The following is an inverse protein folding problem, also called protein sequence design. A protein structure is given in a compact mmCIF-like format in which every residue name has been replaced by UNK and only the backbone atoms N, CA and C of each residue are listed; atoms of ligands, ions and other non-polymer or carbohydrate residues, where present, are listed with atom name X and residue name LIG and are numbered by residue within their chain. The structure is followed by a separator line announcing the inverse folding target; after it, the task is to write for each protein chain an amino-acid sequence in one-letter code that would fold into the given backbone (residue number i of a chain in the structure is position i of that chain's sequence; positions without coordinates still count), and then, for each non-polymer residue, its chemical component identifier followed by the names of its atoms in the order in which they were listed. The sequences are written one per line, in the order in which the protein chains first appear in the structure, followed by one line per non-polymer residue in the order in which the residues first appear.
data_IF_420401580656
#
_entry.id   IF_420401580656
#
_cell.length_a   1.000
_cell.length_b   1.000
_cell.length_c   1.000
_cell.angle_alpha   90.00
_cell.angle_beta   90.00
_cell.angle_gamma   90.00
#
_symmetry.space_group_name_H-M   'P 1'
#
loop_
_entity.id
_entity.type
_entity.pdbx_description
1 polymer ?
#
# COMPACT_ATOMS: atom_id res chain seq x y z
N UNK A 1 -15.91 -3.60 10.69
CA UNK A 1 -15.05 -2.50 11.56
C UNK A 1 -14.91 -0.95 9.86
N UNK A 2 -15.37 -0.13 10.02
CA UNK A 2 -15.11 0.80 8.79
C UNK A 2 -15.09 2.11 9.88
N UNK A 3 -14.36 3.14 9.40
CA UNK A 3 -14.47 4.24 10.10
C UNK A 3 -15.30 5.58 9.76
N UNK A 4 -16.36 5.49 9.77
CA UNK A 4 -17.19 5.88 8.71
C UNK A 4 -17.22 7.96 8.85
N UNK A 5 -17.34 8.43 9.69
CA UNK A 5 -17.17 10.00 10.26
C UNK A 5 -16.31 9.84 11.68
N UNK A 6 -15.96 11.43 12.04
CA UNK A 6 -15.64 11.74 13.52
C UNK A 6 -17.12 13.08 13.76
N UNK A 7 -17.44 12.64 15.00
CA UNK A 7 -18.20 13.39 15.47
C UNK A 7 -18.34 14.42 17.05
N UNK A 8 -18.28 15.47 17.08
CA UNK A 8 -18.75 15.65 18.44
C UNK A 8 -19.83 15.80 19.55
N UNK A 9 -19.57 14.85 20.15
CA UNK A 9 -20.43 13.99 20.99
C UNK A 9 -20.17 14.29 22.67
N UNK A 10 -20.85 14.87 23.29
CA UNK A 10 -20.62 15.68 24.68
C UNK A 10 -19.29 16.28 25.18
N UNK A 11 -19.18 16.86 24.05
CA UNK A 11 -17.75 18.32 23.74
C UNK A 11 -16.30 17.44 23.61
N UNK A 12 -16.70 15.53 23.40
CA UNK A 12 -15.61 15.22 22.85
C UNK A 12 -15.42 14.63 21.42
N UNK A 13 -14.25 14.36 20.27
CA UNK A 13 -13.98 14.11 19.93
C UNK A 13 -14.33 12.60 19.53
N UNK A 14 -15.73 11.57 18.64
CA UNK A 14 -15.96 10.16 18.76
C UNK A 14 -15.73 9.97 17.40
N UNK A 15 -15.31 8.93 17.20
CA UNK A 15 -15.05 8.24 15.70
C UNK A 15 -16.48 7.02 15.66
N UNK A 16 -17.24 7.64 14.88
CA UNK A 16 -18.64 6.30 14.08
C UNK A 16 -17.76 5.43 13.49
N UNK A 17 -17.65 4.31 13.93
CA UNK A 17 -17.38 2.95 13.44
C UNK A 17 -18.42 2.01 13.43
N UNK A 18 -18.48 1.41 12.19
CA UNK A 18 -19.26 0.83 11.53
C UNK A 18 -19.08 -0.57 11.43
N UNK A 19 -19.75 -1.81 12.26
CA UNK A 19 -19.16 -2.88 12.40
C UNK A 19 -19.60 -3.65 10.76
N UNK A 20 -19.13 -4.98 11.06
CA UNK A 20 -19.68 -6.14 9.56
C UNK A 20 -20.92 -6.38 9.42
N UNK A 21 -21.88 -6.03 10.84
CA UNK A 21 -23.37 -6.79 11.27
C UNK A 21 -23.96 -5.25 10.38
N UNK A 22 -23.21 -4.36 10.65
CA UNK A 22 -24.18 -2.77 10.46
C UNK A 22 -24.15 -1.97 11.63
N UNK A 23 -23.92 -2.87 13.03
CA UNK A 23 -24.13 -1.91 14.30
C UNK A 23 -22.84 -0.70 14.23
N UNK A 24 -23.38 0.39 14.82
CA UNK A 24 -22.81 1.48 15.23
C UNK A 24 -21.85 1.83 16.42
N UNK A 25 -20.79 1.63 15.94
CA UNK A 25 -20.40 1.54 17.70
C UNK A 25 -19.64 3.10 17.76
N UNK A 26 -19.16 4.01 18.76
CA UNK A 26 -18.98 5.27 19.53
C UNK A 26 -17.26 5.00 20.03
N UNK A 27 -16.35 5.60 19.13
CA UNK A 27 -15.24 5.04 19.59
C UNK A 27 -14.41 6.49 19.89
N UNK A 28 -13.83 7.01 21.04
CA UNK A 28 -12.69 8.18 21.53
C UNK A 28 -11.85 8.07 20.29
N UNK A 29 -12.11 9.67 19.99
CA UNK A 29 -10.83 10.11 18.65
C UNK A 29 -9.18 9.62 18.91
N UNK A 30 -8.77 9.16 20.76
CA UNK A 30 -7.69 9.30 21.02
C UNK A 30 -7.63 7.87 21.04
N UNK A 31 -8.27 6.63 20.67
CA UNK A 31 -8.76 5.35 20.52
C UNK A 31 -8.46 4.82 19.25
N UNK A 32 -8.38 5.87 18.46
CA UNK A 32 -9.02 5.39 16.61
C UNK A 32 -7.42 4.57 16.54
N UNK A 33 -6.42 4.77 16.93
CA UNK A 33 -5.09 3.71 16.37
C UNK A 33 -5.47 2.59 16.52
N UNK A 34 -6.52 1.91 17.66
CA UNK A 34 -6.97 0.25 17.56
C UNK A 34 -7.75 -0.12 16.28
N UNK A 35 -8.68 0.66 16.08
CA UNK A 35 -9.50 0.37 15.05
C UNK A 35 -9.03 0.08 13.82
N UNK A 36 -8.90 -1.54 13.66
CA UNK A 36 -8.47 -2.08 12.69
C UNK A 36 -9.13 -1.92 11.02
N UNK A 37 -8.47 -1.61 10.14
CA UNK A 37 -9.71 -1.64 9.04
C UNK A 37 -10.20 -3.46 8.91
N UNK A 38 -11.04 -3.35 8.00
CA UNK A 38 -12.30 -4.66 7.56
C UNK A 38 -11.07 -5.14 7.26
N UNK A 39 -10.26 -5.08 6.14
CA UNK A 39 -9.68 -6.11 5.12
C UNK A 39 -8.33 -6.59 5.78
N UNK A 40 -8.58 -8.06 6.28
CA UNK A 40 -7.86 -8.84 6.87
C UNK A 40 -7.17 -9.69 5.75
N UNK A 41 -6.68 -9.60 4.55
CA UNK A 41 -6.03 -9.22 3.07
C UNK A 41 -4.45 -9.88 3.77
N UNK A 42 -3.64 -10.64 3.58
CA UNK A 42 -2.54 -11.13 4.48
C UNK A 42 -1.34 -10.07 2.83
N UNK A 43 -1.87 -9.90 1.85
CA UNK A 43 -0.89 -9.53 0.80
C UNK A 43 0.11 -8.52 1.11
N UNK A 44 0.81 -8.54 0.83
CA UNK A 44 1.71 -7.34 1.21
C UNK A 44 2.26 -6.94 0.02
N UNK A 45 2.21 -5.48 -0.25
CA UNK A 45 3.01 -4.77 -1.35
C UNK A 45 4.13 -3.46 -0.77
N UNK A 46 5.10 -3.85 -1.28
CA UNK A 46 6.00 -2.70 -1.11
C UNK A 46 5.89 -1.41 -1.68
N UNK A 47 6.16 -0.08 -1.58
CA UNK A 47 5.68 0.68 -2.19
C UNK A 47 6.70 2.08 -2.15
N UNK A 48 7.57 2.06 -3.01
CA UNK A 48 7.97 3.51 -2.92
C UNK A 48 7.32 4.56 -3.56
N UNK A 49 7.22 5.88 -3.19
CA UNK A 49 6.41 6.49 -3.45
C UNK A 49 6.00 8.70 -2.88
N UNK A 50 5.87 9.21 -4.00
CA UNK A 50 5.66 10.54 -3.11
C UNK A 50 4.60 10.34 -2.76
N UNK A 51 4.42 11.20 -1.17
CA UNK A 51 3.03 11.06 -0.44
C UNK A 51 2.03 11.78 -1.05
N UNK A 52 3.00 13.37 -1.59
CA UNK A 52 2.21 14.79 -1.96
C UNK A 52 1.81 14.54 -3.68
N UNK A 53 2.11 13.18 -4.53
CA UNK A 53 1.68 13.00 -5.84
C UNK A 53 0.31 12.18 -5.68
N UNK A 54 -0.50 11.72 -4.53
CA UNK A 54 -1.73 10.71 -4.14
C UNK A 54 -2.80 11.72 -4.41
N UNK A 55 -4.02 11.22 -5.29
CA UNK A 55 -4.63 11.73 -5.68
C UNK A 55 -6.01 11.44 -4.09
N UNK A 56 -7.31 12.51 -4.34
CA UNK A 56 -7.95 11.66 -3.01
C UNK A 56 -9.48 11.29 -3.95
N UNK A 57 -9.72 10.49 -3.38
CA UNK A 57 -11.10 9.68 -3.85
C UNK A 57 -12.20 9.50 -2.45
N UNK A 58 -13.09 9.30 -2.49
CA UNK A 58 -14.13 9.09 -1.93
C UNK A 58 -14.31 7.24 -1.73
N UNK A 59 -14.69 6.99 -0.37
CA UNK A 59 -14.58 5.35 -0.01
C UNK A 59 -15.70 4.61 -0.44
N UNK A 60 -16.11 4.77 -1.64
CA UNK A 60 -17.33 4.12 -2.05
C UNK A 60 -16.83 2.89 -3.02
N UNK A 61 -15.50 3.12 -3.66
CA UNK A 61 -14.85 1.90 -4.10
C UNK A 61 -14.25 1.16 -3.74
N UNK A 62 -13.40 1.79 -2.52
CA UNK A 62 -12.54 1.20 -1.12
C UNK A 62 -13.81 -0.01 -0.65
N UNK A 63 -15.24 0.27 0.20
CA UNK A 63 -16.04 -0.13 0.35
C UNK A 63 -16.51 -1.17 -0.27
N UNK A 64 -16.78 -0.93 -1.72
CA UNK A 64 -17.36 -2.01 -2.34
C UNK A 64 -16.28 -3.14 -2.67
N UNK A 65 -14.84 -3.24 -2.94
CA UNK A 65 -14.09 -4.01 -3.17
C UNK A 65 -13.59 -5.08 -1.64
N UNK A 66 -14.21 -4.08 -0.64
CA UNK A 66 -13.81 -4.53 0.95
C UNK A 66 -14.76 -5.45 1.16
N UNK A 67 -15.90 -5.80 0.50
CA UNK A 67 -17.68 -6.41 0.56
C UNK A 67 -18.20 -5.89 1.54
N UNK A 68 -18.68 -4.94 1.69
CA UNK A 68 -19.08 -3.39 2.75
C UNK A 68 -20.16 -2.95 1.92
N UNK A 69 -21.29 -3.09 1.81
CA UNK A 69 -22.19 -2.68 1.09
C UNK A 69 -23.40 -1.45 1.64
N UNK A 70 -22.27 -1.17 2.49
CA UNK A 70 -22.80 -0.06 3.70
C UNK A 70 -22.14 1.24 2.53
N UNK A 71 -22.55 2.02 2.21
CA UNK A 71 -22.42 3.58 2.05
C UNK A 71 -23.77 4.35 2.51
N UNK A 72 -23.53 4.88 3.48
CA UNK A 72 -24.70 6.14 4.19
C UNK A 72 -24.68 7.01 3.89
N UNK A 73 -25.25 8.00 3.78
CA UNK A 73 -25.37 9.40 3.46
C UNK A 73 -24.04 9.90 4.84
N UNK A 74 -23.48 10.72 4.32
CA UNK A 74 -22.21 11.40 5.26
C UNK A 74 -21.02 10.23 5.86
N UNK A 75 -20.83 9.56 4.86
CA UNK A 75 -19.55 9.08 4.81
C UNK A 75 -18.66 10.74 4.67
N UNK A 76 -17.11 10.31 5.46
CA UNK A 76 -16.85 11.64 4.92
C UNK A 76 -14.91 10.58 5.17
N UNK A 77 -15.04 9.53 5.11
CA UNK A 77 -13.18 9.10 5.31
C UNK A 77 -12.80 9.56 3.99
N UNK A 78 -11.61 9.84 3.57
CA UNK A 78 -10.94 10.15 2.47
C UNK A 78 -9.98 8.98 2.29
N UNK A 79 -10.33 8.47 0.69
CA UNK A 79 -9.32 7.46 0.71
C UNK A 79 -7.73 7.73 -0.27
N UNK A 80 -6.98 7.64 -0.39
CA UNK A 80 -5.82 7.96 -1.05
C UNK A 80 -5.89 7.24 -1.84
N UNK A 81 -5.41 7.88 -3.53
CA UNK A 81 -5.15 6.76 -4.75
C UNK A 81 -3.44 7.19 -5.07
N UNK A 82 -3.15 5.99 -4.70
CA UNK A 82 -1.44 5.95 -5.44
C UNK A 82 -1.13 4.64 -6.93
N UNK A 83 -0.52 5.07 -7.56
CA UNK A 83 -0.14 4.18 -8.50
C UNK A 83 1.46 3.71 -8.24
N UNK A 84 1.46 2.77 -8.34
CA UNK A 84 2.55 1.56 -8.46
C UNK A 84 2.25 0.50 -9.22
N UNK A 85 3.75 0.26 -10.25
CA UNK A 85 3.44 -0.88 -10.55
C UNK A 85 2.74 -1.27 -11.64
N UNK A 86 1.52 -0.30 -12.26
CA UNK A 86 0.48 -0.48 -13.05
C UNK A 86 -1.00 -0.65 -11.90
N UNK A 87 -0.29 -0.73 -10.72
CA UNK A 87 -1.46 -1.21 -9.48
C UNK A 87 -1.94 0.33 -9.38
N UNK A 88 -3.73 0.53 -9.11
CA UNK A 88 -4.01 1.53 -8.54
C UNK A 88 -4.58 1.02 -6.93
N UNK A 89 -3.73 1.83 -5.81
CA UNK A 89 -3.36 1.48 -4.37
C UNK A 89 -4.69 2.09 -4.22
N UNK A 90 -5.50 2.37 -3.42
CA UNK A 90 -6.51 2.74 -2.40
C UNK A 90 -5.95 2.03 -1.15
N UNK A 91 -5.95 3.23 -0.24
CA UNK A 91 -5.49 3.38 1.23
C UNK A 91 -6.40 4.40 1.52
N UNK A 92 -6.65 4.26 3.04
CA UNK A 92 -7.41 4.66 3.28
C UNK A 92 -6.95 5.63 4.48
N UNK A 93 -7.81 7.32 4.91
CA UNK A 93 -6.97 8.08 5.59
C UNK A 93 -6.38 8.09 6.80
N UNK A 94 -7.00 6.98 7.60
CA UNK A 94 -6.98 6.48 9.29
C UNK A 94 -5.68 5.52 8.47
N UNK A 95 -5.36 4.53 7.54
CA UNK A 95 -3.89 3.90 7.65
C UNK A 95 -3.09 4.96 7.22
N UNK A 96 -2.77 5.92 6.83
CA UNK A 96 -1.87 7.36 6.24
C UNK A 96 -1.85 7.37 7.52
N UNK A 97 -2.54 7.89 8.35
CA UNK A 97 -2.32 8.67 9.39
C UNK A 97 -1.47 7.73 10.56
N UNK A 98 -1.92 6.60 10.99
CA UNK A 98 -1.38 5.57 11.49
C UNK A 98 0.47 5.21 10.79
N UNK A 99 0.48 5.06 9.69
CA UNK A 99 2.33 5.01 9.59
C UNK A 99 2.80 6.13 9.73
N UNK A 100 2.28 7.20 9.54
CA UNK A 100 2.77 8.76 9.50
C UNK A 100 2.93 8.60 11.26
N UNK A 101 1.93 8.57 12.18
CA UNK A 101 2.46 9.15 13.71
C UNK A 101 2.70 7.73 14.54
N UNK A 102 2.51 6.83 13.86
CA UNK A 102 2.92 5.46 15.05
C UNK A 102 1.57 5.04 15.87
N UNK A 103 0.79 3.87 15.81
CA UNK A 103 -0.11 4.16 16.28
C UNK A 103 -0.03 3.80 18.06
N UNK A 104 -0.26 5.02 18.57
CA UNK A 104 0.34 5.15 20.03
C UNK A 104 -0.56 6.21 20.46
N UNK A 105 -1.32 5.71 21.82
CA UNK A 105 -2.55 6.22 22.38
C UNK A 105 -1.72 8.17 22.61
N UNK A 106 -0.87 8.33 23.02
CA UNK A 106 -0.17 9.59 22.71
C UNK A 106 -0.31 10.45 21.93
N UNK A 107 0.39 10.25 20.81
CA UNK A 107 0.23 10.65 19.50
C UNK A 107 -1.12 11.23 18.84
N UNK A 108 -1.97 10.01 18.94
CA UNK A 108 -3.11 9.74 18.69
C UNK A 108 -4.62 10.73 19.89
N UNK A 109 -4.32 11.04 20.87
CA UNK A 109 -4.62 11.86 21.61
C UNK A 109 -4.35 13.34 21.75
N UNK A 110 -3.31 13.82 21.03
CA UNK A 110 -3.16 15.03 20.61
C UNK A 110 -3.09 15.56 19.33
N UNK A 111 -3.50 14.25 18.64
CA UNK A 111 -3.83 14.46 16.63
C UNK A 111 -5.64 15.81 16.54
N UNK A 112 -6.10 14.97 17.53
CA UNK A 112 -7.72 15.62 17.81
C UNK A 112 -7.36 16.91 18.92
N UNK A 113 -6.74 17.82 19.23
CA UNK A 113 -6.70 18.20 20.51
C UNK A 113 -6.02 19.84 19.56
N UNK A 114 -6.65 21.00 20.06
CA UNK A 114 -6.15 21.91 19.74
C UNK A 114 -4.55 22.61 20.23
N UNK A 115 -4.51 21.56 20.87
CA UNK A 115 -2.72 21.47 21.31
C UNK A 115 -1.56 21.16 19.58
N UNK A 116 -0.93 22.35 19.85
CA UNK A 116 0.09 21.98 18.64
C UNK A 116 1.14 20.77 18.84
N UNK A 117 2.18 20.64 17.91
CA UNK A 117 2.92 19.22 18.04
C UNK A 117 4.22 19.76 19.00
N UNK A 118 3.90 21.19 19.47
CA UNK A 118 4.89 21.65 20.33
C UNK A 118 4.57 20.95 22.32
N UNK A 119 3.46 20.73 22.30
CA UNK A 119 3.08 20.17 23.67
C UNK A 119 3.23 18.86 23.54
N UNK A 120 3.92 18.32 22.67
CA UNK A 120 4.34 16.39 22.53
C UNK A 120 6.05 16.56 22.30
N UNK A 121 6.27 17.57 21.63
CA UNK A 121 7.64 17.65 21.30
C UNK A 121 8.19 18.57 21.57
N UNK A 122 9.34 18.44 21.70
CA UNK A 122 10.43 19.63 22.35
C UNK A 122 11.88 19.47 21.58
N UNK A 123 12.66 20.86 20.93
CA UNK A 123 13.96 20.83 20.06
C UNK A 123 14.88 20.68 21.02
N UNK A 124 15.58 19.92 20.94
CA UNK A 124 16.85 19.73 22.00
C UNK A 124 17.91 19.75 21.20
N UNK A 125 18.97 20.64 21.72
CA UNK A 125 20.24 21.48 21.23
C UNK A 125 21.51 19.93 21.42
N UNK A 126 22.00 19.43 20.87
CA UNK A 126 23.11 18.85 20.91
C UNK A 126 24.50 19.31 20.24
N UNK A 127 25.85 18.69 20.72
CA UNK A 127 26.35 18.90 19.99
C UNK A 127 26.78 19.02 18.58
N UNK A 128 25.79 17.89 18.06
CA UNK A 128 25.99 17.25 16.63
C UNK A 128 24.94 18.20 15.96
N UNK A 129 24.11 19.16 16.65
CA UNK A 129 22.72 19.91 15.83
C UNK A 129 21.75 19.86 16.71
N UNK A 130 20.48 20.45 15.92
CA UNK A 130 19.30 20.70 16.76
C UNK A 130 18.33 18.80 16.45
N UNK A 131 17.59 18.24 17.63
CA UNK A 131 16.75 17.11 17.54
C UNK A 131 16.00 17.50 18.11
N UNK A 132 14.73 16.51 18.35
CA UNK A 132 13.75 16.37 18.91
C UNK A 132 13.52 15.21 19.80
N UNK A 133 12.98 15.73 21.14
CA UNK A 133 12.60 14.59 22.17
C UNK A 133 11.36 15.06 22.52
N UNK A 134 10.26 13.52 23.01
CA UNK A 134 9.12 13.84 23.71
C UNK A 134 8.60 14.45 24.49
N UNK A 135 8.28 15.81 25.38
CA UNK A 135 8.17 16.09 26.74
C UNK A 135 7.55 15.04 27.57
N UNK A 136 7.94 14.64 28.36
CA UNK A 136 7.77 13.53 29.06
C UNK A 136 6.48 14.42 30.16
N UNK A 137 5.42 14.50 29.82
CA UNK A 137 3.84 14.35 30.28
C UNK A 137 4.41 13.83 31.88
N UNK A 138 4.43 14.06 32.95
CA UNK A 138 4.35 13.14 33.83
C UNK A 138 3.57 12.99 35.09
N UNK A 139 2.42 12.36 33.97
CA UNK A 139 1.09 11.61 34.60
C UNK A 139 0.64 10.48 34.27
N UNK A 140 1.38 10.03 33.22
CA UNK A 140 1.10 8.40 32.61
C UNK A 140 1.81 7.09 33.35
N UNK A 141 1.85 6.99 34.40
CA UNK A 141 2.85 5.97 35.07
C UNK A 141 2.13 4.27 35.01
N UNK A 142 1.17 4.37 34.10
CA UNK A 142 0.60 2.67 33.56
C UNK A 142 0.16 2.34 32.30
N UNK A 143 0.74 3.03 31.44
CA UNK A 143 0.63 2.37 30.14
C UNK A 143 1.90 2.41 29.67
N UNK A 144 2.86 0.77 29.43
CA UNK A 144 3.96 0.91 28.70
C UNK A 144 3.66 0.79 27.09
N UNK A 145 3.63 2.09 26.89
CA UNK A 145 3.71 2.74 25.40
C UNK A 145 5.16 2.70 24.70
N UNK A 146 5.41 1.94 23.68
CA UNK A 146 6.89 2.09 23.05
C UNK A 146 6.52 3.51 22.76
N UNK A 147 7.89 4.44 22.93
CA UNK A 147 7.93 5.32 22.57
C UNK A 147 8.12 5.60 20.83
N UNK A 148 7.58 6.66 20.56
CA UNK A 148 8.07 7.04 18.99
C UNK A 148 9.06 7.34 18.83
N UNK A 149 9.47 6.67 17.33
CA UNK A 149 10.91 7.20 16.89
C UNK A 149 11.47 8.61 16.81
N UNK A 150 12.66 8.69 17.84
CA UNK A 150 13.13 10.17 17.51
C UNK A 150 13.31 10.57 16.14
N UNK A 151 13.38 10.00 15.20
CA UNK A 151 13.72 10.73 13.49
C UNK A 151 12.17 10.91 13.38
N UNK A 152 11.03 9.88 13.43
CA UNK A 152 10.12 10.41 13.34
C UNK A 152 9.42 11.68 13.77
N UNK A 153 9.85 12.37 15.13
CA UNK A 153 9.69 13.30 15.79
C UNK A 153 10.35 14.19 15.26
N UNK A 154 11.37 13.93 14.79
CA UNK A 154 12.42 14.98 14.58
C UNK A 154 12.08 15.48 13.02
N UNK A 155 11.29 14.56 12.09
CA UNK A 155 10.59 14.99 10.95
C UNK A 155 9.44 15.82 10.86
N UNK A 156 9.00 15.42 11.93
CA UNK A 156 7.48 16.29 11.61
C UNK A 156 7.70 16.89 12.32
N UNK A 157 8.55 17.68 13.34
CA UNK A 157 8.82 18.61 13.96
C UNK A 157 9.33 20.03 13.39
N UNK A 158 10.38 19.54 12.31
CA UNK A 158 11.24 20.35 11.79
C UNK A 158 11.04 20.95 10.26
N UNK A 159 9.70 19.96 9.67
CA UNK A 159 9.74 19.81 8.25
C UNK A 159 8.20 20.67 7.97
N UNK A 160 8.00 21.90 7.42
CA UNK A 160 6.32 22.82 7.10
C UNK A 160 5.49 21.94 7.00
N UNK A 161 5.64 20.68 5.58
CA UNK A 161 4.44 20.36 5.51
C UNK A 161 4.37 18.74 6.22
N UNK A 162 5.14 18.52 6.91
CA UNK A 162 4.75 17.29 7.59
C UNK A 162 4.01 18.17 9.33
N UNK A 163 4.15 19.07 9.91
CA UNK A 163 3.50 20.04 10.62
C UNK A 163 2.26 19.95 10.15
N UNK A 164 1.75 20.96 8.88
CA UNK A 164 1.23 21.24 8.48
C UNK A 164 -0.39 19.68 8.33
N UNK A 165 0.38 18.71 7.60
CA UNK A 165 0.04 17.35 7.86
C UNK A 165 -0.42 16.77 9.63
N UNK A 166 0.30 17.08 10.32
CA UNK A 166 -0.14 16.91 11.69
C UNK A 166 -1.40 17.72 12.27
N UNK A 167 -1.66 19.24 11.58
CA UNK A 167 -2.41 19.77 11.98
C UNK A 167 -3.87 19.65 11.84
N UNK A 168 -3.65 19.59 10.41
CA UNK A 168 -4.83 18.98 9.19
C UNK A 168 -5.88 18.06 9.59
N UNK A 169 -5.54 17.21 10.64
CA UNK A 169 -5.94 15.89 10.68
C UNK A 169 -7.38 16.17 12.23
N UNK A 170 -7.46 17.63 12.51
CA UNK A 170 -7.49 17.97 13.60
C UNK A 170 -8.96 18.86 12.89
N UNK A 171 -8.31 19.76 12.01
CA UNK A 171 -9.15 20.52 11.43
C UNK A 171 -10.34 19.59 10.84
N UNK A 172 -9.96 18.40 9.88
CA UNK A 172 -10.87 17.32 9.34
C UNK A 172 -11.59 17.02 10.25
N UNK A 173 -11.43 16.15 11.32
CA UNK A 173 -12.46 16.18 12.79
C UNK A 173 -13.39 16.88 13.01
N UNK A 174 -12.88 18.29 12.63
CA UNK A 174 -13.69 19.42 13.43
C UNK A 174 -15.28 19.78 12.09
N UNK A 175 -14.59 19.26 10.90
CA UNK A 175 -15.56 19.17 9.80
C UNK A 175 -16.10 17.96 9.31
N UNK A 176 -16.26 16.92 10.80
CA UNK A 176 -16.62 15.33 10.28
C UNK A 176 -16.45 14.48 9.39
N UNK A 177 -14.64 14.80 8.90
CA UNK A 177 -14.14 14.02 7.79
C UNK A 177 -13.05 13.90 8.61
N UNK A 178 -12.51 12.24 8.23
CA UNK A 178 -11.37 11.66 8.55
C UNK A 178 -10.66 11.72 7.24
N UNK A 179 -9.31 12.49 7.33
CA UNK A 179 -8.00 12.85 6.12
C UNK A 179 -7.35 13.71 7.02
N UNK A 180 -6.28 13.63 6.37
CA UNK A 180 -5.14 14.70 6.80
C UNK A 180 -4.65 15.40 4.94
N UNK A 181 -3.64 16.11 5.16
CA UNK A 181 -3.07 17.00 4.47
C UNK A 181 -1.43 16.34 3.97
N UNK A 182 -1.44 15.44 2.46
CA UNK A 182 -0.23 14.64 2.60
C UNK A 182 0.66 15.80 2.88
N UNK A 183 2.15 14.76 3.32
CA UNK A 183 3.01 15.73 3.01
C UNK A 183 3.97 15.77 1.97
N UNK A 184 4.92 16.34 1.47
CA UNK A 184 6.01 16.66 0.79
C UNK A 184 7.22 15.82 1.23
N UNK A 185 6.66 14.67 0.78
CA UNK A 185 7.75 12.77 1.37
C UNK A 185 7.66 12.48 0.22
N UNK A 186 8.86 11.52 -0.34
CA UNK A 186 9.44 10.39 -0.78
C UNK A 186 9.34 9.74 0.49
N UNK A 187 8.13 8.38 0.32
CA UNK A 187 8.50 7.55 1.12
C UNK A 187 8.15 5.83 0.77
N UNK A 188 9.32 5.29 1.49
CA UNK A 188 9.44 3.80 1.22
C UNK A 188 8.68 3.19 2.51
N UNK A 189 7.46 2.42 1.93
CA UNK A 189 6.54 1.56 2.82
C UNK A 189 6.36 -0.04 2.62
N UNK A 190 5.58 -0.46 3.52
CA UNK A 190 5.28 -2.34 2.81
C UNK A 190 3.30 -1.69 3.35
N UNK A 191 2.81 -1.65 2.60
CA UNK A 191 1.33 -1.77 2.85
C UNK A 191 0.70 -3.64 2.79
N UNK A 192 -0.15 -3.18 3.70
CA UNK A 192 -0.82 -4.96 4.04
C UNK A 192 -2.22 -4.65 3.26
N UNK A 193 -3.09 -5.75 2.67
CA UNK A 193 -4.35 -5.39 2.10
C UNK A 193 -4.55 -6.52 1.35
N UNK A 194 -5.55 -6.29 0.47
CA UNK A 194 -5.97 -7.11 -0.70
C UNK A 194 -5.85 -6.78 -2.23
N UNK A 195 -5.45 -7.81 -3.09
CA UNK A 195 -5.40 -7.02 -4.37
C UNK A 195 -7.30 -7.72 -5.51
N UNK A 196 -7.82 -6.89 -5.71
CA UNK A 196 -8.31 -7.58 -6.71
C UNK A 196 -8.84 -6.69 -8.18
N UNK A 197 -7.86 -7.70 -8.69
CA UNK A 197 -7.73 -7.55 -10.16
C UNK A 197 -6.80 -6.58 -10.35
N UNK A 198 -6.50 -5.01 -11.02
CA UNK A 198 -5.16 -4.41 -10.61
C UNK A 198 -5.74 -3.26 -9.79
N UNK A 199 -6.76 -3.45 -8.64
CA UNK A 199 -6.96 -2.42 -7.60
C UNK A 199 -6.69 -3.26 -5.98
N UNK A 200 -5.64 -2.89 -5.81
CA UNK A 200 -5.32 -3.07 -4.21
C UNK A 200 -5.18 -2.15 -2.92
N UNK A 201 -5.76 -2.79 -2.03
CA UNK A 201 -6.91 -2.08 -1.14
C UNK A 201 -6.51 -2.39 0.34
N UNK A 202 -5.96 -1.19 0.70
CA UNK A 202 -4.98 -1.57 1.80
C UNK A 202 -5.47 -1.24 3.01
N UNK A 203 -5.05 -2.27 3.93
CA UNK A 203 -5.96 -2.20 5.24
C UNK A 203 -5.02 -1.62 6.50
N UNK A 204 -3.29 -2.35 6.36
CA UNK A 204 -2.52 -1.31 7.09
C UNK A 204 -1.03 -0.53 5.98
N UNK A 205 -0.19 0.29 7.05
CA UNK A 205 0.82 0.94 6.06
C UNK A 205 1.95 1.00 7.37
N UNK A 206 3.29 0.20 7.22
CA UNK A 206 4.18 0.74 7.87
C UNK A 206 5.26 1.63 6.89
N UNK A 207 5.71 2.28 7.64
CA UNK A 207 6.77 3.15 6.78
C UNK A 207 8.28 2.44 7.30
N UNK A 208 9.29 3.35 6.40
CA UNK A 208 10.92 1.98 6.62
C UNK A 208 11.85 3.52 6.34
N UNK A 209 11.22 4.17 5.60
CA UNK A 209 12.45 5.14 4.86
C UNK A 209 11.08 6.72 4.78
N UNK A 210 11.93 7.54 4.82
CA UNK A 210 11.33 9.10 5.19
C UNK A 210 12.34 9.75 4.30
N UNK A 211 12.42 10.48 2.99
CA UNK A 211 12.84 11.65 2.15
C UNK A 211 11.90 12.54 2.27
N UNK A 212 12.14 13.93 3.01
CA UNK A 212 11.40 15.15 2.77
C UNK A 212 12.10 15.71 1.42
N UNK A 213 10.84 16.44 0.38
CA UNK A 213 11.01 16.89 -0.64
C UNK A 213 10.77 18.59 -0.79
N UNK A 214 11.45 18.67 0.74
CA UNK A 214 11.06 20.51 1.11
C UNK A 214 12.52 20.20 1.90
N UNK A 215 12.64 21.60 2.37
CA UNK A 215 13.47 22.46 3.40
C UNK A 215 12.89 22.10 4.88
N UNK A 216 14.00 21.99 6.03
CA UNK A 216 13.43 22.33 7.00
C UNK A 216 13.23 23.66 7.28
N UNK A 217 12.61 24.15 8.37
CA UNK A 217 12.52 25.60 9.33
C UNK A 217 14.20 26.14 9.41
N UNK A 218 13.78 27.39 8.65
CA UNK A 218 15.57 28.16 8.72
C UNK A 218 15.91 27.85 9.80
N UNK A 219 15.38 27.81 11.06
CA UNK A 219 15.74 28.02 12.28
C UNK A 219 16.12 26.32 13.16
N UNK A 220 15.27 25.47 12.29
CA UNK A 220 16.15 24.22 12.35
C UNK A 220 17.44 23.66 12.22
N UNK A 221 18.18 24.31 11.43
CA UNK A 221 19.30 24.40 11.04
C UNK A 221 19.34 22.75 10.22
N UNK A 222 20.91 22.48 10.15
CA UNK A 222 21.23 21.39 9.17
C UNK A 222 20.11 19.85 9.60
N UNK A 223 19.47 19.76 9.38
CA UNK A 223 18.32 19.04 9.44
C UNK A 223 19.13 17.20 8.04
N UNK A 224 18.63 16.03 9.12
CA UNK A 224 18.46 14.69 7.87
C UNK A 224 18.23 14.75 6.66
N UNK A 225 18.42 14.83 5.77
CA UNK A 225 17.73 14.73 4.45
C UNK A 225 16.89 12.99 4.23
N UNK A 226 17.44 12.39 5.34
CA UNK A 226 16.72 10.98 5.27
C UNK A 226 16.42 10.05 6.52
N UNK A 227 15.62 9.95 6.85
CA UNK A 227 14.96 9.56 8.16
C UNK A 227 14.70 7.97 8.12
N UNK A 228 15.67 7.40 8.90
CA UNK A 228 15.18 5.51 8.91
C UNK A 228 14.24 5.25 10.03
N UNK A 229 13.15 4.60 9.98
CA UNK A 229 12.31 4.18 10.76
C UNK A 229 12.48 2.88 11.20
N UNK A 230 12.60 2.11 10.16
CA UNK A 230 12.64 0.74 10.67
C UNK A 230 14.26 0.02 10.01
N UNK A 231 15.29 0.06 10.73
CA UNK A 231 16.32 -1.30 10.22
C UNK A 231 15.61 -2.74 9.15
N UNK A 232 15.69 -2.35 7.65
CA UNK A 232 14.90 -3.32 6.94
C UNK A 232 16.00 -4.16 6.33
N UNK A 233 17.11 -4.41 7.34
CA UNK A 233 18.42 -5.23 7.29
C UNK A 233 18.25 -6.94 7.40
N UNK A 234 17.06 -7.32 8.27
CA UNK A 234 16.35 -8.24 8.13
C UNK A 234 15.19 -8.87 8.03
N UNK A 235 14.74 -8.30 7.22
CA UNK A 235 12.99 -7.72 7.21
C UNK A 235 13.13 -8.35 5.77
N UNK A 236 13.62 -7.00 4.73
CA UNK A 236 13.49 -6.62 3.01
C UNK A 236 13.72 -8.34 2.67
N UNK A 237 14.72 -9.42 3.21
CA UNK A 237 15.27 -10.52 2.64
C UNK A 237 13.95 -11.46 3.01
N UNK A 238 13.03 -11.69 3.77
CA UNK A 238 11.44 -12.47 3.93
C UNK A 238 10.65 -11.77 3.15
N UNK A 239 10.50 -10.82 3.29
CA UNK A 239 9.02 -10.07 2.92
C UNK A 239 9.30 -9.69 1.49
N UNK A 240 9.51 -10.31 0.67
CA UNK A 240 8.70 -10.32 -0.51
C UNK A 240 7.38 -10.55 -0.71
N UNK A 241 6.53 -9.35 -1.62
CA UNK A 241 5.38 -9.45 -1.14
C UNK A 241 4.46 -10.73 -1.30
N UNK A 242 4.05 -10.93 -0.01
CA UNK A 242 2.49 -12.13 -0.35
C UNK A 242 1.79 -11.77 -1.34
N UNK A 243 1.96 -12.01 -2.46
CA UNK A 243 1.35 -11.56 -3.89
C UNK A 243 0.44 -12.95 -3.89
N UNK A 244 -0.89 -12.63 -3.35
CA UNK A 244 -1.61 -14.15 -2.91
C UNK A 244 -3.01 -12.97 -4.03
N UNK A 245 -2.95 -13.64 -4.61
CA UNK A 245 -4.31 -14.11 -5.82
C UNK A 245 -5.75 -14.91 -5.75
N UNK A 246 -6.41 -14.35 -5.10
CA UNK A 246 -7.41 -15.32 -4.09
C UNK A 246 -8.37 -15.71 -5.30
N UNK A 247 -8.46 -14.80 -6.79
CA UNK A 247 -9.24 -15.86 -7.56
C UNK A 247 -8.66 -16.94 -8.34
N UNK A 248 -7.69 -17.12 -8.39
CA UNK A 248 -6.63 -18.19 -8.94
C UNK A 248 -7.74 -19.76 -8.20
N UNK A 249 -7.69 -20.54 -9.18
CA UNK A 249 -8.57 -21.66 -8.95
C UNK A 249 -7.52 -22.54 -9.89
N UNK A 250 -7.39 -23.53 -8.49
CA UNK A 250 -6.50 -24.61 -8.81
C UNK A 250 -6.84 -25.80 -9.83
N UNK A 251 -5.91 -26.42 -10.79
CA UNK A 251 -6.30 -27.35 -11.60
C UNK A 251 -5.82 -28.58 -11.64
N UNK A 252 -5.67 -29.50 -12.78
CA UNK A 252 -5.65 -31.42 -12.52
C UNK A 252 -4.44 -31.66 -11.86
N UNK A 253 -3.13 -30.28 -12.35
CA UNK A 253 -1.79 -30.42 -11.57
C UNK A 253 -1.39 -29.43 -10.45
N UNK A 254 -3.43 -29.20 -9.71
CA UNK A 254 -3.19 -28.44 -8.49
C UNK A 254 -2.21 -27.14 -9.04
N UNK A 255 -1.66 -26.28 -8.24
CA UNK A 255 -1.69 -24.98 -9.36
C UNK A 255 -0.78 -24.56 -10.10
N UNK A 256 0.17 -25.69 -10.67
CA UNK A 256 0.81 -25.69 -11.99
C UNK A 256 0.01 -25.87 -13.33
N UNK A 257 0.35 -26.13 -14.28
CA UNK A 257 -0.51 -25.98 -15.64
C UNK A 257 -0.47 -27.74 -15.71
N UNK A 258 -1.39 -28.39 -16.58
CA UNK A 258 -1.54 -29.70 -17.12
C UNK A 258 -0.94 -29.53 -18.49
N UNK A 259 -0.40 -30.11 -19.23
CA UNK A 259 0.06 -29.97 -20.45
C UNK A 259 -0.75 -29.64 -21.51
N UNK A 260 -2.27 -29.93 -21.27
CA UNK A 260 -3.20 -29.47 -22.38
C UNK A 260 -3.90 -27.92 -21.92
N UNK A 261 -3.37 -27.70 -20.94
CA UNK A 261 -3.22 -26.03 -20.34
C UNK A 261 -2.06 -25.08 -20.91
N UNK A 262 -0.75 -25.79 -20.50
CA UNK A 262 0.12 -25.10 -21.29
C UNK A 262 0.29 -24.86 -22.59
N UNK A 263 -0.47 -26.05 -24.02
CA UNK A 263 -0.22 -25.88 -24.90
C UNK A 263 -0.99 -25.19 -25.71
N UNK A 264 -2.42 -24.86 -25.15
CA UNK A 264 -3.28 -23.59 -25.04
C UNK A 264 -2.69 -22.66 -24.82
N UNK A 265 -2.16 -22.35 -23.91
CA UNK A 265 -1.76 -20.93 -23.42
C UNK A 265 -0.18 -20.47 -23.59
N UNK A 266 0.72 -21.60 -24.13
CA UNK A 266 2.03 -20.76 -24.18
C UNK A 266 2.21 -19.75 -25.04
N UNK A 267 1.34 -19.39 -26.18
CA UNK A 267 1.49 -17.91 -27.40
C UNK A 267 1.43 -16.77 -26.57
N UNK A 268 0.79 -16.96 -25.44
CA UNK A 268 0.35 -15.63 -24.60
C UNK A 268 1.49 -15.38 -24.14
N UNK A 269 2.73 -16.14 -23.63
CA UNK A 269 3.82 -16.00 -23.00
C UNK A 269 4.65 -15.62 -24.11
N UNK A 270 5.36 -16.26 -25.12
CA UNK A 270 6.12 -15.75 -25.84
C UNK A 270 5.45 -15.81 -27.46
N UNK A 271 6.07 -14.57 -28.01
CA UNK A 271 5.13 -14.19 -29.27
C UNK A 271 5.43 -15.30 -30.70
N UNK A 272 4.03 -15.45 -31.07
CA UNK A 272 4.19 -16.68 -32.38
C UNK A 272 6.08 -16.88 -32.93
N UNK A 273 6.50 -16.03 -33.31
CA UNK A 273 7.65 -16.05 -33.49
C UNK A 273 9.13 -16.93 -32.80
N UNK A 274 9.08 -17.28 -31.55
CA UNK A 274 9.35 -17.48 -30.49
C UNK A 274 9.28 -18.88 -30.26
N UNK A 275 9.45 -19.93 -29.87
CA UNK A 275 8.97 -21.40 -29.28
C UNK A 275 8.86 -20.93 -27.83
N UNK A 276 7.94 -21.36 -26.47
CA UNK A 276 8.05 -21.07 -25.20
C UNK A 276 8.52 -22.48 -25.34
N UNK A 277 9.95 -22.41 -24.10
CA UNK A 277 10.39 -23.45 -23.90
C UNK A 277 9.92 -24.33 -22.97
N UNK A 278 10.23 -25.76 -22.59
CA UNK A 278 9.82 -26.06 -21.15
C UNK A 278 10.51 -25.15 -19.88
N UNK A 279 11.39 -24.30 -20.19
CA UNK A 279 12.22 -23.73 -18.95
C UNK A 279 10.98 -22.74 -18.51
N UNK A 280 10.72 -21.80 -19.84
CA UNK A 280 9.48 -20.47 -19.45
C UNK A 280 8.29 -21.60 -19.17
N UNK A 281 7.88 -22.93 -18.92
CA UNK A 281 6.47 -23.32 -18.08
C UNK A 281 6.80 -23.10 -17.15
N UNK A 282 7.93 -23.98 -16.63
CA UNK A 282 8.66 -24.08 -15.12
C UNK A 282 8.59 -22.64 -14.29
N UNK A 283 9.04 -21.47 -15.33
CA UNK A 283 8.88 -20.48 -14.36
C UNK A 283 7.08 -19.87 -14.11
N UNK A 284 6.67 -20.09 -15.25
CA UNK A 284 5.18 -19.98 -15.21
C UNK A 284 4.11 -20.59 -14.17
N UNK A 285 4.32 -22.25 -13.90
CA UNK A 285 4.10 -22.61 -12.76
C UNK A 285 4.39 -22.40 -12.00
N UNK A 286 5.60 -22.04 -11.40
CA UNK A 286 6.47 -21.01 -10.38
C UNK A 286 5.40 -20.04 -9.85
N UNK A 287 5.41 -19.39 -11.16
CA UNK A 287 4.62 -18.37 -10.91
C UNK A 287 3.29 -18.30 -10.17
N UNK A 288 2.60 -19.35 -10.95
CA UNK A 288 1.26 -19.75 -10.37
C UNK A 288 0.87 -20.06 -8.92
N UNK A 289 2.18 -20.96 -8.63
CA UNK A 289 2.38 -21.25 -7.26
C UNK A 289 2.07 -20.37 -6.58
N UNK A 290 3.44 -18.95 -6.47
CA UNK A 290 3.48 -17.85 -5.96
C UNK A 290 2.49 -17.14 -5.19
N UNK A 291 1.36 -17.04 -6.36
CA UNK A 291 0.84 -15.91 -6.38
C UNK A 291 -0.81 -17.26 -5.81
N UNK A 292 -0.98 -18.30 -6.09
CA UNK A 292 -2.06 -18.92 -4.96
C UNK A 292 -2.14 -19.24 -3.34
N UNK A 293 -0.47 -19.37 -3.18
CA UNK A 293 -0.05 -20.28 -2.07
C UNK A 293 0.38 -18.44 -1.20
N UNK A 294 0.92 -17.33 -1.96
CA UNK A 294 1.25 -16.41 -1.13
C UNK A 294 2.79 -16.67 -0.41
N UNK A 295 3.67 -17.78 -0.68
CA UNK A 295 4.72 -17.94 -0.36
C UNK A 295 6.55 -16.62 -0.90
N UNK A 296 7.19 -16.95 -0.77
CA UNK A 296 8.25 -15.65 -0.96
C UNK A 296 8.71 -16.02 -2.53
N UNK A 297 9.03 -15.19 -3.21
CA UNK A 297 9.68 -15.56 -4.07
C UNK A 297 11.08 -15.98 -4.32
N UNK A 298 11.56 -15.93 -3.37
CA UNK A 298 12.87 -16.74 -2.64
C UNK A 298 12.98 -18.59 -2.71
N UNK A 299 11.63 -18.82 -2.13
CA UNK A 299 11.24 -20.17 -1.62
C UNK A 299 11.15 -20.66 -3.33
N UNK A 300 10.20 -20.44 -3.61
CA UNK A 300 9.90 -20.68 -4.99
C UNK A 300 10.90 -20.40 -6.10
N UNK A 301 12.25 -19.77 -5.67
CA UNK A 301 13.12 -20.03 -6.79
C UNK A 301 13.84 -20.81 -6.47
N UNK A 302 14.12 -21.38 -5.20
CA UNK A 302 14.83 -22.26 -4.26
C UNK A 302 14.25 -23.58 -5.14
N UNK A 303 13.13 -23.50 -5.10
CA UNK A 303 12.04 -24.69 -5.94
C UNK A 303 12.37 -25.22 -7.53
N UNK A 304 13.23 -24.24 -8.50
CA UNK A 304 13.31 -24.34 -9.51
C UNK A 304 15.06 -24.21 -9.83
N UNK A 305 15.70 -23.94 -8.36
CA UNK A 305 17.19 -23.82 -8.59
C UNK A 305 17.91 -22.68 -9.56
N UNK A 306 17.24 -21.58 -9.68
CA UNK A 306 17.47 -20.38 -10.08
C UNK A 306 16.67 -19.33 -9.88
N UNK A 307 17.58 -17.98 -9.24
CA UNK A 307 16.55 -17.33 -8.40
C UNK A 307 16.14 -15.95 -9.07
N UNK A 308 16.59 -15.33 -9.48
CA UNK A 308 16.37 -14.24 -10.51
C UNK A 308 15.54 -14.21 -11.65
N UNK A 309 15.34 -15.53 -12.10
CA UNK A 309 14.49 -15.40 -13.36
C UNK A 309 12.82 -15.44 -12.83
N UNK A 310 12.58 -15.30 -12.11
CA UNK A 310 11.05 -15.53 -12.38
C UNK A 310 10.47 -14.60 -11.85
N UNK A 311 10.85 -13.57 -11.09
CA UNK A 311 10.42 -12.32 -10.38
C UNK A 311 10.30 -11.59 -11.66
N UNK A 312 11.31 -11.26 -12.39
CA UNK A 312 11.87 -10.46 -13.37
C UNK A 312 10.88 -10.93 -14.66
N UNK A 313 10.53 -12.05 -14.69
CA UNK A 313 9.70 -12.99 -15.71
C UNK A 313 8.13 -12.35 -15.80
N UNK A 314 7.89 -12.54 -14.31
CA UNK A 314 6.33 -12.16 -14.45
C UNK A 314 6.56 -10.37 -14.23
N UNK A 315 7.35 -10.16 -13.73
CA UNK A 315 7.50 -8.16 -14.10
C UNK A 315 6.83 -7.87 -15.34
N UNK A 316 8.05 -8.72 -16.42
CA UNK A 316 7.91 -8.42 -17.79
C UNK A 316 6.15 -8.52 -18.54
N UNK A 317 6.02 -9.92 -18.31
CA UNK A 317 4.64 -10.31 -18.53
C UNK A 317 2.90 -8.78 -18.10
N UNK A 318 3.56 -8.69 -17.01
CA UNK A 318 2.53 -7.75 -16.06
C UNK A 318 2.86 -6.79 -16.97
N UNK A 319 3.51 -5.96 -16.96
CA UNK A 319 3.96 -4.91 -18.21
C UNK A 319 3.50 -4.67 -19.21
N UNK A 320 3.29 -5.87 -19.93
CA UNK A 320 3.06 -5.87 -21.30
C UNK A 320 1.80 -6.16 -21.66
N UNK A 321 0.72 -6.49 -20.40
CA UNK A 321 -0.59 -6.73 -19.81
C UNK A 321 -0.54 -8.21 -20.20
N UNK A 322 0.41 -9.41 -20.94
CA UNK A 322 0.29 -10.36 -21.52
C UNK A 322 0.31 -11.21 -20.22
N UNK A 323 0.37 -10.92 -18.82
CA UNK A 323 -0.15 -12.07 -17.65
C UNK A 323 -1.28 -11.69 -17.15
N UNK A 324 -2.18 -10.75 -17.51
CA UNK A 324 -3.49 -10.49 -17.17
C UNK A 324 -4.41 -11.41 -18.18
N UNK A 325 -3.88 -11.39 -19.49
CA UNK A 325 -4.54 -11.97 -20.72
C UNK A 325 -4.47 -13.50 -20.73
N UNK A 326 -3.27 -14.29 -19.77
CA UNK A 326 -3.10 -15.75 -19.30
C UNK A 326 -3.48 -15.65 -18.56
N UNK A 327 -3.65 -15.43 -17.43
CA UNK A 327 -4.34 -15.58 -16.34
C UNK A 327 -6.32 -15.71 -16.57
N UNK A 328 -6.58 -14.69 -17.37
CA UNK A 328 -7.99 -14.95 -17.50
C UNK A 328 -8.03 -15.86 -18.48
N UNK A 329 -7.42 -16.29 -19.61
CA UNK A 329 -7.24 -17.19 -20.43
C UNK A 329 -7.31 -18.82 -19.30
N UNK A 330 -6.98 -18.94 -18.05
CA UNK A 330 -6.10 -19.88 -17.59
C UNK A 330 -7.57 -20.05 -16.77
N UNK A 331 -8.44 -19.03 -15.98
CA UNK A 331 -9.25 -19.34 -15.59
C UNK A 331 -10.39 -19.75 -16.16
N UNK A 332 -10.92 -19.15 -17.34
CA UNK A 332 -12.11 -19.36 -18.56
C UNK A 332 -11.57 -21.03 -18.32
N UNK A 333 -10.90 -21.81 -19.12
CA UNK A 333 -10.34 -23.09 -19.18
C UNK A 333 -10.36 -24.13 -17.80
N UNK A 334 -9.76 -23.43 -16.86
CA UNK A 334 -10.03 -23.90 -15.74
C UNK A 334 -11.73 -24.13 -15.45
N UNK A 335 -12.54 -23.46 -16.08
CA UNK A 335 -13.83 -23.37 -15.49
C UNK A 335 -15.01 -23.70 -16.22
N UNK A 336 -14.30 -24.64 -17.28
CA UNK A 336 -14.65 -25.26 -18.61
C UNK A 336 -15.59 -24.39 -19.31
N UNK A 337 -15.41 -23.01 -19.45
CA UNK A 337 -15.90 -22.51 -20.12
C UNK A 337 -15.52 -22.39 -21.84
N UNK A 338 -16.17 -22.92 -22.70
CA UNK A 338 -15.42 -23.01 -24.24
C UNK A 338 -15.02 -21.74 -24.71
N UNK A 339 -13.75 -21.82 -24.98
CA UNK A 339 -12.91 -20.81 -25.83
C UNK A 339 -14.11 -20.71 -27.07
N UNK A 340 -14.48 -19.81 -27.03
CA UNK A 340 -14.92 -18.65 -27.84
C UNK A 340 -13.70 -18.69 -29.08
N UNK A 341 -13.52 -19.09 -29.67
CA UNK A 341 -12.06 -18.73 -30.31
C UNK A 341 -12.33 -17.69 -30.59
N UNK A 342 -11.01 -16.79 -30.42
CA UNK A 342 -11.11 -15.28 -30.37
C UNK A 342 -9.88 -15.23 -31.79
N UNK A 343 -10.56 -15.01 -32.41
CA UNK A 343 -10.06 -14.51 -34.42
C UNK A 343 -8.39 -13.93 -33.52
N UNK A 344 -7.35 -14.34 -34.14
CA UNK A 344 -6.34 -13.63 -33.83
C UNK A 344 -6.28 -12.27 -34.84
N UNK A 345 -6.54 -10.96 -34.26
CA UNK A 345 -6.34 -9.88 -35.30
C UNK A 345 -7.67 -8.35 -34.83
N UNK A 346 -8.61 -9.12 -34.63
CA UNK A 346 -10.02 -7.80 -34.44
C UNK A 346 -9.88 -7.13 -33.21
N UNK A 347 -9.34 -7.50 -32.19
CA UNK A 347 -9.12 -7.04 -30.88
C UNK A 347 -7.78 -6.03 -31.10
N UNK A 348 -6.87 -6.81 -31.37
CA UNK A 348 -5.47 -6.19 -31.01
C UNK A 348 -5.53 -4.52 -31.64
N UNK A 349 -6.34 -4.03 -32.43
CA UNK A 349 -6.07 -2.57 -32.79
C UNK A 349 -6.95 -1.86 -31.13
N UNK A 350 -7.72 -2.39 -30.00
CA UNK A 350 -8.26 -1.44 -28.81
C UNK A 350 -7.13 -0.99 -27.93
N UNK A 351 -6.04 -1.78 -28.49
CA UNK A 351 -4.82 -1.67 -26.75
C UNK A 351 -3.79 -1.06 -27.75
N UNK A 352 -3.59 -0.64 -28.57
CA UNK A 352 -2.72 -0.45 -29.35
C UNK A 352 -2.61 1.20 -29.31
N UNK A 353 -2.51 1.79 -28.08
CA UNK A 353 -2.46 3.26 -27.78
C UNK A 353 -1.64 3.28 -26.63
N UNK A 354 -0.30 3.11 -26.64
CA UNK A 354 0.98 3.72 -25.71
C UNK A 354 1.61 4.38 -26.34
N UNK A 355 1.45 5.60 -26.22
CA UNK A 355 2.50 6.66 -26.95
C UNK A 355 3.47 7.05 -25.94
N UNK A 356 5.02 6.78 -26.27
CA UNK A 356 5.93 7.07 -26.37
C UNK A 356 6.94 6.15 -25.88
N UNK A 357 8.02 5.55 -26.15
CA UNK A 357 9.40 5.43 -26.67
C UNK A 357 10.09 6.28 -27.69
N UNK A 358 10.12 7.23 -27.49
CA UNK A 358 11.97 8.07 -28.15
C UNK A 358 12.66 7.28 -27.90
N UNK A 359 13.42 6.41 -28.57
CA UNK A 359 14.93 6.00 -29.15
C UNK A 359 15.84 6.88 -29.16
N UNK A 360 16.85 7.63 -28.39
CA UNK A 360 17.80 8.13 -28.54
C UNK A 360 18.83 7.54 -29.82
N UNK A 361 19.25 7.85 -30.48
CA UNK A 361 20.26 7.78 -31.51
C UNK A 361 21.75 7.26 -30.94
N UNK A 362 21.75 6.35 -31.19
CA UNK A 362 23.48 5.80 -30.55
C UNK A 362 24.77 6.54 -31.39
N UNK A 363 25.51 7.58 -30.62
CA UNK A 363 26.57 8.30 -31.26
C UNK A 363 27.54 6.95 -31.93
N UNK A 364 27.85 7.07 -33.15
CA UNK A 364 29.15 6.06 -33.56
C UNK A 364 30.00 6.84 -33.46
N UNK A 365 31.20 6.22 -32.83
CA UNK A 365 32.31 6.21 -33.05
C UNK A 365 33.18 4.97 -33.43
#
# INVERSE_FOLDING_TARGET
MWLHSIERKNGRLEGKVIDNDGSVDWVEASSLWRVKMRESGKTQLRLTTNLDDWEVSDSAEYLALSGTYYCGPGDSHEIYVAHHLGLRVLIPALVVTKALFTPNAIFFNHLYRPASLDQVVAPVMHATGLSCVLIQLGLSRRVRVTPPKPALLQWMYFFPSARGAFASIRTNALRKAIGLELPKLLADGVLTGSLHGRVFVASSMCLHHLKPKEQAFSWAGKQPVEFTLRSTEGALERLNPILKNTNLIGGPNGWGLADTEWSQLKHIIRPYHIEASNDDRMIIDAILIKLATGMGWHNVNEMLGNAPKVSSFYQRLRHSGRWEEFEASLLRLRRGEEQTSLVPGQDAVLFAHNPRIRLRPRKRT
#
